data_IF_848171164497
#
_entry.id   IF_848171164497
#
_cell.length_a   1.000
_cell.length_b   1.000
_cell.length_c   1.000
_cell.angle_alpha   90.00
_cell.angle_beta   90.00
_cell.angle_gamma   90.00
#
_symmetry.space_group_name_H-M   'P 1'
#
loop_
_entity.id
_entity.type
_entity.pdbx_description
1 polymer ?
#
# COMPACT_ATOMS: atom_id res chain seq x y z
N UNK A 1 24.36 -72.58 18.67
CA UNK A 1 24.60 -73.64 17.41
C UNK A 1 23.82 -72.48 16.27
N UNK A 2 24.95 -72.48 14.99
CA UNK A 2 24.92 -72.40 13.76
C UNK A 2 24.30 -71.09 12.96
N UNK A 3 24.88 -70.07 12.56
CA UNK A 3 25.45 -69.68 11.58
C UNK A 3 24.62 -70.21 10.16
N UNK A 4 24.16 -69.14 9.39
CA UNK A 4 24.50 -68.91 8.01
C UNK A 4 23.95 -67.38 7.16
N UNK A 5 25.32 -66.83 6.81
CA UNK A 5 25.49 -65.70 5.49
C UNK A 5 24.40 -66.26 4.40
N UNK A 6 23.94 -65.58 3.92
CA UNK A 6 24.24 -65.30 2.39
C UNK A 6 23.22 -63.55 2.24
N UNK A 7 24.27 -62.83 1.54
CA UNK A 7 23.56 -61.88 0.65
C UNK A 7 23.90 -62.65 -1.08
N UNK A 8 23.61 -62.43 -1.39
CA UNK A 8 24.25 -61.29 -2.59
C UNK A 8 22.72 -60.42 -3.57
N UNK A 9 23.34 -58.89 -3.96
CA UNK A 9 22.75 -57.85 -4.84
C UNK A 9 22.23 -58.68 -5.53
N UNK A 10 20.39 -58.40 -6.33
CA UNK A 10 20.34 -57.31 -7.27
C UNK A 10 19.62 -56.35 -7.72
N UNK A 11 19.65 -55.96 -8.47
CA UNK A 11 19.33 -54.05 -9.10
C UNK A 11 18.38 -54.31 -9.40
N UNK A 12 17.31 -53.76 -9.22
CA UNK A 12 15.79 -53.35 -9.81
C UNK A 12 16.65 -52.52 -11.23
N UNK A 13 15.84 -53.37 -11.99
CA UNK A 13 15.68 -53.06 -13.32
C UNK A 13 14.56 -51.31 -13.76
N UNK A 14 14.70 -50.64 -14.24
CA UNK A 14 13.85 -49.58 -14.32
C UNK A 14 13.30 -49.95 -15.84
N UNK A 15 12.10 -50.05 -16.31
CA UNK A 15 11.34 -49.86 -17.74
C UNK A 15 11.64 -48.86 -18.30
N UNK A 16 12.19 -48.67 -19.51
CA UNK A 16 12.54 -47.98 -20.14
C UNK A 16 11.38 -47.88 -20.87
N UNK A 17 11.50 -46.28 -20.96
CA UNK A 17 9.71 -45.60 -21.58
C UNK A 17 10.28 -45.48 -23.05
N UNK A 18 10.03 -45.93 -24.31
CA UNK A 18 10.18 -45.87 -25.76
C UNK A 18 9.87 -44.49 -25.97
N UNK A 19 10.12 -43.45 -26.64
CA UNK A 19 9.69 -42.33 -27.39
C UNK A 19 8.89 -42.66 -28.44
N UNK A 20 7.91 -41.90 -28.67
CA UNK A 20 7.31 -41.62 -30.06
C UNK A 20 6.96 -39.67 -30.11
N UNK A 21 8.07 -39.26 -30.52
CA UNK A 21 7.85 -38.33 -31.18
C UNK A 21 6.91 -37.58 -32.51
N UNK A 22 5.93 -37.15 -32.69
CA UNK A 22 5.34 -37.49 -33.94
C UNK A 22 5.62 -35.79 -33.98
N UNK A 23 6.62 -35.86 -35.29
CA UNK A 23 6.96 -34.55 -35.73
C UNK A 23 5.86 -34.20 -36.90
N UNK A 24 4.85 -33.20 -36.36
CA UNK A 24 3.94 -32.25 -37.40
C UNK A 24 4.74 -31.70 -38.07
N UNK A 25 5.15 -31.94 -39.26
CA UNK A 25 5.41 -30.88 -40.03
C UNK A 25 4.62 -30.04 -40.33
N UNK A 26 4.19 -28.69 -39.86
CA UNK A 26 3.69 -27.76 -40.51
C UNK A 26 4.66 -26.89 -42.41
N UNK A 27 3.98 -27.23 -43.15
CA UNK A 27 3.87 -26.86 -44.36
C UNK A 27 3.95 -25.43 -44.31
N UNK A 28 4.98 -25.16 -45.18
CA UNK A 28 5.51 -23.69 -45.68
C UNK A 28 3.92 -23.50 -46.99
N UNK A 29 3.30 -22.48 -46.33
CA UNK A 29 2.26 -21.67 -47.47
C UNK A 29 2.50 -20.32 -47.64
N UNK A 30 3.52 -20.01 -48.39
CA UNK A 30 3.59 -18.88 -49.03
C UNK A 30 2.95 -18.93 -50.21
N UNK A 31 1.77 -17.96 -49.62
CA UNK A 31 0.69 -17.05 -50.87
C UNK A 31 1.59 -15.71 -51.47
N UNK A 32 2.36 -15.49 -52.47
CA UNK A 32 2.84 -14.44 -53.47
C UNK A 32 1.36 -14.01 -53.62
N UNK A 33 0.55 -12.32 -53.57
CA UNK A 33 0.20 -11.97 -54.58
C UNK A 33 0.85 -10.96 -55.42
N UNK A 34 0.29 -10.70 -56.62
CA UNK A 34 1.43 -10.14 -57.04
C UNK A 34 1.10 -8.40 -57.20
N UNK A 35 2.19 -7.62 -57.09
CA UNK A 35 2.00 -5.90 -57.43
C UNK A 35 1.64 -6.17 -58.90
N UNK A 36 0.46 -5.28 -58.99
CA UNK A 36 0.21 -4.50 -60.38
C UNK A 36 0.66 -2.90 -60.11
N UNK A 37 1.57 -2.91 -61.09
CA UNK A 37 1.60 -1.01 -61.29
C UNK A 37 0.98 -0.52 -62.30
N UNK A 38 0.64 0.28 -62.01
CA UNK A 38 -0.12 1.75 -62.55
C UNK A 38 0.08 2.63 -62.70
N UNK A 39 1.15 3.24 -63.15
CA UNK A 39 1.10 4.27 -63.88
C UNK A 39 0.81 5.69 -63.34
N UNK A 40 1.45 6.65 -63.57
CA UNK A 40 1.59 8.46 -64.22
C UNK A 40 1.34 9.06 -63.73
N UNK A 41 1.41 10.51 -63.44
CA UNK A 41 1.12 11.56 -63.59
C UNK A 41 -0.43 12.29 -63.44
N UNK A 42 0.16 13.19 -62.27
CA UNK A 42 0.08 14.53 -62.27
C UNK A 42 0.59 15.74 -61.56
N UNK A 43 1.54 16.24 -61.44
CA UNK A 43 1.97 17.37 -60.64
C UNK A 43 1.06 18.65 -61.08
N UNK A 44 0.52 19.12 -60.39
CA UNK A 44 0.13 20.35 -60.34
C UNK A 44 0.12 21.24 -59.12
N UNK A 45 1.23 22.50 -59.52
CA UNK A 45 1.08 23.45 -58.28
C UNK A 45 0.23 24.69 -58.88
N UNK A 46 -0.67 24.67 -57.51
CA UNK A 46 -1.00 26.09 -57.56
C UNK A 46 -0.86 26.68 -55.85
N UNK A 47 0.27 27.29 -55.96
CA UNK A 47 0.40 28.80 -55.44
C UNK A 47 -0.34 29.82 -55.50
N UNK A 48 -0.52 30.55 -54.28
CA UNK A 48 -1.21 31.65 -54.67
C UNK A 48 -2.48 32.41 -54.59
N UNK A 49 -3.28 32.84 -53.74
CA UNK A 49 -4.01 34.22 -53.53
C UNK A 49 -4.81 34.12 -51.97
N UNK A 50 -5.05 34.91 -50.97
CA UNK A 50 -4.50 36.64 -51.45
C UNK A 50 -4.84 37.07 -50.12
N UNK A 51 -4.54 37.89 -49.61
CA UNK A 51 -4.38 39.03 -48.67
C UNK A 51 -5.41 39.86 -48.99
N UNK A 52 -6.19 39.90 -48.17
CA UNK A 52 -7.03 41.21 -47.91
C UNK A 52 -7.74 40.93 -46.76
N UNK A 53 -8.44 41.64 -45.86
CA UNK A 53 -8.19 43.20 -45.43
C UNK A 53 -8.94 43.14 -44.12
N UNK A 54 -8.04 44.20 -43.08
CA UNK A 54 -8.74 45.16 -42.20
C UNK A 54 -9.10 44.92 -40.79
N UNK A 55 -7.92 45.29 -39.85
CA UNK A 55 -8.00 46.02 -38.65
C UNK A 55 -8.77 46.97 -38.60
N UNK A 56 -9.69 47.19 -37.69
CA UNK A 56 -9.87 48.62 -37.23
C UNK A 56 -9.34 49.10 -35.67
N UNK A 57 -8.38 49.54 -35.69
CA UNK A 57 -8.17 50.33 -34.63
C UNK A 57 -9.10 51.36 -33.84
N UNK A 58 -8.82 51.79 -32.44
CA UNK A 58 -9.41 52.62 -31.18
C UNK A 58 -11.00 52.46 -31.44
N UNK A 59 -11.12 52.07 -29.96
CA UNK A 59 -11.69 53.32 -29.34
C UNK A 59 -10.75 52.61 -27.74
N UNK A 60 -10.19 53.75 -27.55
CA UNK A 60 -9.96 53.90 -25.73
C UNK A 60 -11.09 53.91 -24.78
N UNK A 61 -10.86 53.38 -23.75
CA UNK A 61 -11.43 53.28 -22.58
C UNK A 61 -11.02 52.99 -21.45
N UNK A 62 -10.54 54.08 -20.29
CA UNK A 62 -9.74 54.09 -19.22
C UNK A 62 -9.59 52.98 -17.82
N UNK A 63 -8.65 52.97 -17.28
CA UNK A 63 -9.10 51.15 -16.61
C UNK A 63 -9.41 52.31 -15.39
N UNK A 64 -10.80 51.26 -14.74
CA UNK A 64 -11.95 51.24 -13.91
C UNK A 64 -10.93 51.09 -12.79
N UNK A 65 -10.42 51.62 -12.07
CA UNK A 65 -9.71 51.50 -10.70
C UNK A 65 -11.33 50.73 -9.53
N UNK A 66 -11.35 49.44 -9.51
CA UNK A 66 -12.55 49.05 -8.72
C UNK A 66 -11.36 48.50 -7.30
N UNK A 67 -11.55 49.51 -6.79
CA UNK A 67 -10.72 49.15 -5.45
C UNK A 67 -11.62 47.65 -4.21
N UNK A 68 -11.24 46.92 -4.23
CA UNK A 68 -11.95 45.84 -3.51
C UNK A 68 -11.90 46.73 -2.33
N UNK A 69 -12.52 47.07 -1.60
CA UNK A 69 -12.92 46.62 -0.24
C UNK A 69 -12.54 45.79 0.52
N UNK A 70 -11.86 45.23 1.56
CA UNK A 70 -11.64 44.20 2.35
C UNK A 70 -12.49 44.59 3.49
N UNK A 71 -13.29 43.30 3.86
CA UNK A 71 -14.46 43.91 4.94
C UNK A 71 -13.90 43.78 6.41
N UNK A 72 -13.80 45.33 6.51
CA UNK A 72 -13.70 45.73 7.94
C UNK A 72 -14.59 45.12 9.08
N UNK A 73 -13.94 44.07 9.71
CA UNK A 73 -14.90 42.92 10.01
C UNK A 73 -15.09 43.95 11.70
N UNK A 74 -14.52 44.73 11.90
CA UNK A 74 -14.44 45.20 13.79
C UNK A 74 -15.51 46.51 13.48
N UNK A 75 -16.65 46.52 13.64
CA UNK A 75 -17.75 47.45 14.06
C UNK A 75 -17.60 47.58 15.37
N UNK A 76 -17.28 48.94 15.13
CA UNK A 76 -16.79 49.83 17.04
C UNK A 76 -18.40 49.04 18.02
N UNK A 77 -17.59 48.22 18.84
CA UNK A 77 -19.10 47.93 19.59
C UNK A 77 -19.88 49.53 20.34
N UNK A 78 -20.94 49.79 20.87
CA UNK A 78 -21.64 50.61 21.29
C UNK A 78 -20.84 50.79 23.04
N UNK A 79 -21.27 51.86 23.45
CA UNK A 79 -20.60 52.20 24.77
C UNK A 79 -21.45 51.19 25.53
N UNK A 80 -22.92 50.78 25.43
CA UNK A 80 -23.77 50.03 25.92
C UNK A 80 -23.25 48.54 25.98
N UNK A 81 -22.66 48.16 24.90
CA UNK A 81 -22.55 46.96 24.11
C UNK A 81 -21.08 46.14 25.24
N UNK A 82 -19.72 47.16 25.13
CA UNK A 82 -18.71 47.36 25.85
C UNK A 82 -19.17 46.95 27.68
N UNK A 83 -20.30 47.80 28.20
CA UNK A 83 -20.39 47.87 29.61
C UNK A 83 -21.11 46.39 29.31
N UNK A 84 -22.00 45.87 28.91
CA UNK A 84 -22.58 44.33 29.27
C UNK A 84 -21.12 43.49 28.85
N UNK A 85 -20.59 43.58 28.13
CA UNK A 85 -19.36 42.67 28.08
C UNK A 85 -18.17 42.93 29.60
N UNK A 86 -18.03 44.11 29.95
CA UNK A 86 -17.26 44.62 31.17
C UNK A 86 -18.35 43.34 32.57
N UNK A 87 -19.29 43.76 32.64
CA UNK A 87 -20.09 42.87 33.81
C UNK A 87 -19.74 41.73 33.31
N UNK A 88 -19.74 40.72 32.37
CA UNK A 88 -20.41 39.47 32.06
C UNK A 88 -18.70 38.96 32.78
N UNK A 89 -17.92 39.94 32.43
CA UNK A 89 -15.84 39.64 32.79
C UNK A 89 -16.21 39.95 34.50
N UNK A 90 -16.74 40.71 35.20
CA UNK A 90 -16.47 40.90 36.31
C UNK A 90 -17.33 39.92 36.98
N UNK A 91 -18.47 39.55 36.62
CA UNK A 91 -19.61 37.95 37.01
C UNK A 91 -18.26 37.12 36.91
N UNK A 92 -17.84 36.81 36.19
CA UNK A 92 -17.16 35.35 35.73
C UNK A 92 -15.86 35.57 36.71
N UNK A 93 -15.18 36.53 37.03
CA UNK A 93 -14.12 36.66 37.59
C UNK A 93 -14.10 36.85 39.34
N UNK A 94 -16.02 37.14 39.71
CA UNK A 94 -16.73 37.24 40.95
C UNK A 94 -16.72 35.81 41.43
N UNK A 95 -17.31 34.98 40.02
CA UNK A 95 -18.07 33.85 40.69
C UNK A 95 -16.72 32.16 40.20
N UNK A 96 -15.73 32.76 39.33
CA UNK A 96 -13.99 32.02 39.59
C UNK A 96 -13.65 32.06 41.20
N UNK A 97 -13.40 33.45 41.73
CA UNK A 97 -12.92 33.46 42.81
C UNK A 97 -13.79 32.75 44.21
N UNK A 98 -15.36 32.64 43.92
CA UNK A 98 -15.66 32.27 44.98
C UNK A 98 -15.87 30.39 44.70
N UNK A 99 -15.31 30.35 43.85
CA UNK A 99 -15.14 28.74 43.18
C UNK A 99 -14.06 28.38 44.36
N UNK A 100 -12.87 29.02 43.31
CA UNK A 100 -11.25 28.97 44.10
C UNK A 100 -11.20 28.91 45.59
N UNK A 101 -12.33 29.77 46.88
CA UNK A 101 -12.35 29.89 47.84
C UNK A 101 -13.03 28.84 48.49
N UNK A 102 -13.97 27.92 48.20
CA UNK A 102 -14.90 27.51 48.69
C UNK A 102 -14.21 25.76 48.09
N UNK A 103 -14.31 25.35 47.02
CA UNK A 103 -13.28 24.13 46.50
C UNK A 103 -12.15 23.94 46.67
N UNK A 104 -11.54 24.94 46.13
CA UNK A 104 -9.75 24.54 46.02
C UNK A 104 -8.85 25.11 46.95
N UNK A 105 -9.21 25.78 48.25
CA UNK A 105 -8.46 26.13 49.05
C UNK A 105 -7.99 24.81 50.48
N UNK A 106 -7.04 25.03 50.25
CA UNK A 106 -6.14 23.59 50.95
C UNK A 106 -6.74 23.73 52.83
N UNK A 107 -7.27 23.13 53.31
CA UNK A 107 -7.48 23.17 54.61
C UNK A 107 -6.06 22.27 55.13
N UNK A 108 -5.76 23.68 56.23
CA UNK A 108 -4.39 23.94 57.02
C UNK A 108 -4.89 23.27 58.09
N UNK A 109 -4.79 21.44 58.38
CA UNK A 109 -4.74 21.05 59.12
C UNK A 109 -3.39 20.67 60.25
N UNK A 110 -3.32 20.86 60.92
CA UNK A 110 -2.40 21.17 62.09
C UNK A 110 -1.19 19.37 62.16
N UNK A 111 -0.05 19.08 62.04
CA UNK A 111 0.81 18.60 61.98
C UNK A 111 0.53 17.80 62.87
N UNK A 112 0.53 16.08 63.08
CA UNK A 112 0.83 15.48 63.80
C UNK A 112 2.00 14.40 63.16
N UNK A 113 3.19 14.71 63.87
CA UNK A 113 4.11 13.70 62.91
C UNK A 113 3.73 12.42 63.34
N UNK A 114 3.72 11.67 61.93
CA UNK A 114 4.17 10.41 61.34
C UNK A 114 4.84 10.69 59.88
N UNK A 115 6.20 9.63 60.90
CA UNK A 115 7.51 9.37 60.03
C UNK A 115 6.84 8.89 58.42
N UNK A 116 7.47 10.02 56.97
CA UNK A 116 7.04 9.61 56.05
C UNK A 116 7.37 8.76 55.69
N UNK A 117 6.45 6.93 55.71
CA UNK A 117 6.85 6.13 54.50
C UNK A 117 7.05 6.78 53.12
N UNK A 118 8.19 6.55 52.76
CA UNK A 118 8.62 6.73 51.24
C UNK A 118 7.94 5.89 50.54
N UNK A 119 6.49 5.86 50.17
CA UNK A 119 6.44 5.26 48.84
C UNK A 119 7.14 5.63 47.86
N UNK A 120 7.96 4.62 47.42
CA UNK A 120 8.90 4.78 45.82
C UNK A 120 7.55 4.73 45.27
N UNK A 121 7.33 6.02 44.49
CA UNK A 121 6.80 6.57 43.22
C UNK A 121 7.24 5.38 42.16
N UNK A 122 6.64 4.30 42.35
CA UNK A 122 6.81 3.11 41.07
C UNK A 122 6.70 3.66 39.73
N UNK A 123 7.53 4.65 39.31
CA UNK A 123 7.47 5.03 37.54
C UNK A 123 6.76 4.37 36.63
N UNK A 124 6.13 4.61 36.28
CA UNK A 124 5.22 3.67 35.42
C UNK A 124 5.99 3.83 34.27
N UNK A 125 6.16 2.31 33.54
CA UNK A 125 7.17 2.30 32.53
C UNK A 125 6.35 3.39 31.25
N UNK A 126 7.48 3.97 31.01
CA UNK A 126 7.37 4.74 29.84
C UNK A 126 6.66 4.12 28.41
N UNK A 127 6.08 3.83 28.46
CA UNK A 127 5.56 3.41 26.87
C UNK A 127 6.36 3.18 25.63
N UNK A 128 6.66 1.80 24.90
CA UNK A 128 7.51 1.60 24.29
C UNK A 128 6.95 2.73 22.49
N UNK A 129 7.95 2.72 21.81
CA UNK A 129 7.51 3.20 20.74
C UNK A 129 6.95 2.07 20.03
N UNK A 130 5.56 2.72 19.20
CA UNK A 130 5.73 1.65 18.11
C UNK A 130 5.25 2.45 16.69
N UNK A 131 5.68 1.17 15.79
CA UNK A 131 5.53 2.06 14.84
C UNK A 131 4.36 2.39 14.20
N UNK A 132 4.19 3.66 13.41
CA UNK A 132 3.17 4.46 12.23
C UNK A 132 2.39 3.07 11.82
N UNK A 133 3.31 2.14 10.98
CA UNK A 133 2.79 1.41 9.77
C UNK A 133 2.35 -0.10 10.11
N UNK A 134 2.75 -0.43 11.24
CA UNK A 134 2.79 -1.98 11.71
C UNK A 134 2.05 -1.69 13.15
N UNK A 135 2.08 -0.58 13.70
CA UNK A 135 1.98 -0.86 15.24
C UNK A 135 2.61 -1.64 16.31
N UNK A 136 3.73 -2.15 15.80
CA UNK A 136 4.84 -3.31 16.74
C UNK A 136 5.65 -2.21 17.49
N UNK A 137 5.61 -3.01 18.57
CA UNK A 137 6.90 -2.26 19.51
C UNK A 137 8.16 -2.00 19.14
N UNK A 138 8.79 -0.86 18.81
CA UNK A 138 9.99 -0.52 18.54
C UNK A 138 11.20 -0.87 19.44
N UNK A 139 12.21 -1.56 18.99
CA UNK A 139 13.61 -1.01 19.99
C UNK A 139 14.13 0.30 19.74
N UNK A 140 13.98 1.17 18.90
CA UNK A 140 14.38 2.66 19.07
C UNK A 140 13.51 3.27 18.12
N UNK A 141 12.97 4.40 18.67
CA UNK A 141 12.34 5.17 18.16
C UNK A 141 12.47 6.20 17.47
N UNK A 142 13.38 6.12 16.79
CA UNK A 142 14.00 6.46 15.59
C UNK A 142 13.09 5.84 14.00
N UNK A 143 13.22 4.72 14.35
CA UNK A 143 12.58 3.92 13.61
C UNK A 143 10.84 4.11 12.96
N UNK A 144 10.55 4.66 13.49
CA UNK A 144 9.01 5.47 13.47
C UNK A 144 9.16 6.94 12.95
N UNK A 145 10.49 6.85 12.38
CA UNK A 145 10.52 8.58 12.38
C UNK A 145 11.03 8.17 10.55
N UNK A 146 11.25 7.35 10.02
CA UNK A 146 11.73 6.83 9.01
C UNK A 146 11.06 6.88 7.91
N UNK A 147 11.10 7.69 6.62
CA UNK A 147 10.23 7.43 5.32
C UNK A 147 9.72 6.00 4.96
N UNK A 148 8.41 6.16 4.86
CA UNK A 148 7.86 4.74 4.02
C UNK A 148 8.43 4.61 2.58
N UNK A 149 8.68 3.32 2.29
CA UNK A 149 9.37 3.34 0.77
C UNK A 149 8.56 2.01 0.71
N UNK A 150 7.51 2.15 -0.82
CA UNK A 150 6.85 1.08 -1.55
C UNK A 150 7.56 0.56 -2.74
N UNK A 151 7.33 -0.58 -2.45
CA UNK A 151 8.03 -1.47 -3.86
C UNK A 151 7.08 -2.58 -4.09
N UNK A 152 7.17 -1.85 -5.69
CA UNK A 152 6.67 -2.84 -7.07
C UNK A 152 7.18 -4.35 -6.75
N UNK A 153 6.59 -5.50 -6.14
CA UNK A 153 7.17 -6.30 -6.20
C UNK A 153 6.59 -7.29 -7.22
N UNK A 154 7.48 -7.83 -8.15
CA UNK A 154 6.25 -9.39 -9.17
C UNK A 154 5.81 -10.58 -8.52
N UNK A 155 4.88 -10.71 -9.23
CA UNK A 155 3.85 -12.22 -8.67
C UNK A 155 4.00 -13.24 -9.89
N UNK A 156 4.70 -12.69 -11.56
CA UNK A 156 4.79 -14.11 -11.87
C UNK A 156 5.05 -15.32 -12.09
N UNK A 157 5.40 -16.34 -12.52
CA UNK A 157 5.41 -17.60 -12.29
C UNK A 157 7.21 -17.54 -12.10
N UNK A 158 7.17 -16.53 -13.06
CA UNK A 158 9.41 -17.01 -13.09
C UNK A 158 9.81 -15.86 -12.09
N UNK A 159 9.43 -15.24 -11.39
CA UNK A 159 9.21 -14.09 -10.26
C UNK A 159 9.53 -15.01 -9.10
N UNK A 160 8.85 -15.87 -8.64
CA UNK A 160 8.68 -16.82 -7.35
C UNK A 160 9.90 -17.63 -7.19
N UNK A 161 10.23 -18.03 -6.19
CA UNK A 161 9.96 -16.97 -4.58
C UNK A 161 10.53 -16.10 -4.62
N UNK A 162 9.15 -14.86 -4.10
CA UNK A 162 10.47 -13.14 -3.93
C UNK A 162 11.06 -13.02 -2.95
N UNK A 163 11.66 -11.91 -2.51
CA UNK A 163 12.66 -11.95 -1.57
C UNK A 163 12.02 -10.37 -0.74
N UNK A 164 11.87 -10.70 0.69
CA UNK A 164 11.84 -9.40 1.21
C UNK A 164 10.26 -9.32 1.98
N UNK A 165 9.18 -9.83 0.69
CA UNK A 165 8.29 -10.21 1.45
C UNK A 165 7.64 -10.34 2.78
N UNK A 166 8.29 -11.04 3.65
CA UNK A 166 8.00 -11.14 5.00
C UNK A 166 8.38 -10.07 5.90
N UNK A 167 8.99 -8.92 5.51
CA UNK A 167 9.55 -8.01 6.22
C UNK A 167 8.91 -6.79 5.88
N UNK A 168 7.76 -7.00 5.12
CA UNK A 168 6.87 -5.98 4.58
C UNK A 168 5.78 -5.66 5.39
N UNK A 169 5.48 -4.27 6.16
CA UNK A 169 4.54 -3.58 6.86
C UNK A 169 3.31 -3.78 6.50
N UNK A 170 3.03 -3.69 5.02
CA UNK A 170 1.61 -3.78 4.66
C UNK A 170 2.04 -4.17 3.10
N UNK A 171 1.10 -5.50 2.62
CA UNK A 171 1.43 -5.57 1.02
C UNK A 171 -0.05 -5.20 0.63
N UNK A 172 -0.43 -4.98 -0.40
CA UNK A 172 -1.31 -4.35 -1.15
C UNK A 172 -1.49 -5.43 -2.57
N UNK A 173 -2.18 -6.11 -2.21
CA UNK A 173 -2.09 -7.72 -3.95
C UNK A 173 -3.23 -7.11 -4.91
N UNK A 174 -3.13 -6.55 -6.28
CA UNK A 174 -3.95 -6.36 -7.37
C UNK A 174 -3.56 -7.81 -8.59
N UNK A 175 -4.55 -7.63 -9.31
CA UNK A 175 -4.12 -7.95 -10.98
C UNK A 175 -3.49 -6.81 -11.16
N UNK A 176 -1.96 -7.12 -11.95
CA UNK A 176 -1.88 -6.16 -13.10
C UNK A 176 -2.02 -6.07 -14.53
N UNK A 177 -1.95 -6.80 -15.16
CA UNK A 177 -1.87 -7.44 -16.55
C UNK A 177 -2.21 -8.97 -17.06
N UNK A 178 -3.07 -9.49 -17.94
CA UNK A 178 -2.93 -10.66 -18.53
C UNK A 178 -3.60 -11.27 -16.97
N UNK A 179 -4.22 -10.91 -16.19
CA UNK A 179 -4.37 -11.77 -14.61
C UNK A 179 -3.73 -12.46 -13.59
N UNK A 180 -2.42 -11.54 -14.09
CA UNK A 180 -1.00 -11.62 -13.00
C UNK A 180 -1.36 -10.65 -11.85
N UNK A 181 -1.26 -10.87 -10.98
CA UNK A 181 -0.86 -10.44 -9.80
C UNK A 181 0.22 -9.74 -9.41
N UNK A 182 0.20 -8.73 -8.83
CA UNK A 182 1.34 -7.59 -8.24
C UNK A 182 1.74 -7.58 -6.94
N UNK A 183 2.76 -7.21 -6.39
CA UNK A 183 2.43 -6.37 -4.62
C UNK A 183 2.93 -5.33 -4.69
N UNK A 184 2.32 -4.22 -4.20
CA UNK A 184 2.79 -2.89 -3.61
C UNK A 184 3.31 -3.49 -2.25
N UNK A 185 4.05 -3.51 -1.81
CA UNK A 185 4.46 -3.67 -0.44
C UNK A 185 5.60 -2.88 0.27
N UNK A 186 4.89 -2.38 1.38
CA UNK A 186 5.50 -1.00 2.15
C UNK A 186 6.09 -1.20 3.40
N UNK A 187 7.16 -0.68 3.71
CA UNK A 187 8.03 -0.70 4.29
C UNK A 187 8.24 0.56 5.31
N UNK A 188 9.07 0.09 6.77
CA UNK A 188 9.40 1.59 7.41
C UNK A 188 10.23 1.31 8.29
N UNK A 189 9.88 0.40 9.98
CA UNK A 189 10.77 -0.36 10.28
C UNK A 189 11.43 -1.08 10.19
N UNK A 190 11.65 -2.13 9.01
CA UNK A 190 12.09 -3.05 8.51
C UNK A 190 13.28 -2.63 7.61
N UNK A 191 14.36 -3.83 7.30
CA UNK A 191 15.58 -2.86 6.62
C UNK A 191 16.20 -4.33 5.84
N UNK A 192 15.21 -4.66 4.97
CA UNK A 192 15.63 -5.85 4.17
C UNK A 192 16.91 -5.52 3.28
N UNK A 193 17.97 -6.65 3.29
CA UNK A 193 19.16 -6.43 2.70
C UNK A 193 19.07 -6.90 1.32
N UNK A 194 17.80 -7.67 0.59
CA UNK A 194 17.45 -8.44 -0.46
C UNK A 194 16.36 -7.95 -0.92
N UNK A 195 15.73 -7.32 -1.52
CA UNK A 195 14.22 -7.42 -2.06
C UNK A 195 13.63 -7.03 -3.53
N UNK A 196 12.92 -8.03 -3.97
CA UNK A 196 12.54 -8.19 -5.59
C UNK A 196 12.11 -9.38 -5.60
N UNK A 197 11.61 -9.78 -7.11
CA UNK A 197 12.10 -8.71 -8.36
C UNK A 197 10.97 -7.69 -7.94
N UNK A 198 11.74 -6.73 -8.73
CA UNK A 198 10.91 -5.16 -8.33
C UNK A 198 10.35 -5.04 -9.81
N UNK A 199 9.35 -4.31 -10.37
CA UNK A 199 8.71 -4.12 -11.41
C UNK A 199 7.80 -2.98 -11.66
N UNK A 200 6.82 -2.65 -12.85
CA UNK A 200 6.52 -1.49 -13.31
C UNK A 200 5.47 -1.22 -12.36
N UNK A 201 5.01 -0.14 -11.73
CA UNK A 201 4.30 0.60 -11.36
C UNK A 201 2.67 0.57 -12.56
N UNK A 202 1.25 0.50 -11.74
CA UNK A 202 -0.05 1.28 -12.52
C UNK A 202 -0.53 1.67 -11.53
N UNK A 203 -1.77 2.67 -11.72
CA UNK A 203 -2.45 3.44 -11.47
C UNK A 203 -2.63 3.26 -9.74
N UNK A 204 -3.31 2.70 -9.94
CA UNK A 204 -4.11 2.03 -8.71
C UNK A 204 -3.12 1.73 -7.28
N UNK A 205 -1.44 1.23 -7.56
CA UNK A 205 -0.65 1.06 -6.78
C UNK A 205 -0.38 2.69 -6.66
N UNK A 206 -0.42 3.50 -7.27
CA UNK A 206 0.00 4.72 -6.82
C UNK A 206 -1.24 5.36 -5.84
N UNK A 207 -2.27 5.22 -6.26
CA UNK A 207 -3.23 5.29 -5.46
C UNK A 207 -3.05 4.92 -3.85
N UNK A 208 -2.68 3.82 -3.70
CA UNK A 208 -2.61 3.05 -2.62
C UNK A 208 -1.14 3.46 -1.58
N UNK A 209 -0.02 4.08 -2.60
CA UNK A 209 1.01 4.44 -1.97
C UNK A 209 0.57 5.76 -1.15
N UNK A 210 0.13 6.66 -1.93
CA UNK A 210 0.50 8.09 -1.88
C UNK A 210 -0.54 8.22 -0.60
N UNK A 211 -1.29 8.16 0.14
CA UNK A 211 -1.73 8.06 1.49
C UNK A 211 -0.62 7.63 2.43
N UNK A 212 0.37 7.44 2.19
CA UNK A 212 1.64 6.65 3.08
C UNK A 212 2.45 7.96 3.15
N UNK A 213 2.79 8.38 2.14
CA UNK A 213 3.55 9.70 1.84
C UNK A 213 4.66 8.88 1.51
N UNK A 214 4.71 7.76 0.24
CA UNK A 214 6.11 6.74 0.64
C UNK A 214 6.59 7.16 -0.74
N UNK A 215 7.92 6.96 -0.87
CA UNK A 215 8.49 6.41 -1.95
C UNK A 215 8.75 5.22 -2.39
N UNK A 216 7.95 5.70 -3.80
CA UNK A 216 7.68 4.43 -4.84
C UNK A 216 9.07 4.00 -5.65
N UNK A 217 9.36 2.44 -5.35
CA UNK A 217 10.30 2.26 -6.24
C UNK A 217 9.59 0.90 -7.07
N UNK A 218 10.05 1.11 -8.12
CA UNK A 218 9.47 0.58 -9.52
C UNK A 218 10.55 0.53 -10.87
N UNK A 219 10.18 -0.35 -11.86
CA UNK A 219 10.85 -0.35 -12.90
C UNK A 219 10.24 -0.16 -14.06
N UNK A 220 10.18 1.43 -14.14
CA UNK A 220 9.02 2.04 -15.11
C UNK A 220 7.24 1.90 -14.60
N UNK A 221 6.68 1.94 -15.64
CA UNK A 221 5.10 2.00 -15.50
C UNK A 221 4.48 1.40 -17.03
N UNK A 222 3.04 2.05 -16.59
CA UNK A 222 2.24 2.05 -17.82
C UNK A 222 2.36 4.10 -17.89
N UNK A 223 1.87 3.80 -19.36
CA UNK A 223 2.31 5.51 -19.46
C UNK A 223 0.97 6.35 -18.52
N UNK A 224 -0.42 5.56 -18.14
CA UNK A 224 -0.69 6.18 -17.46
C UNK A 224 -0.28 6.53 -16.02
N UNK A 225 0.51 5.34 -15.33
CA UNK A 225 0.90 5.11 -13.97
C UNK A 225 2.51 6.49 -14.14
N UNK A 226 2.97 6.52 -15.11
CA UNK A 226 4.00 7.32 -15.39
C UNK A 226 3.68 8.79 -15.21
N UNK A 227 2.35 8.81 -15.72
CA UNK A 227 2.29 10.62 -15.85
C UNK A 227 1.35 10.56 -14.53
N UNK A 228 0.73 9.80 -14.01
CA UNK A 228 0.50 9.84 -12.39
C UNK A 228 1.17 10.05 -11.69
N UNK A 229 2.64 9.25 -11.40
CA UNK A 229 3.49 9.60 -10.73
C UNK A 229 3.89 11.18 -10.83
N UNK A 230 4.05 11.67 -12.30
CA UNK A 230 4.93 13.26 -12.36
C UNK A 230 3.27 14.28 -12.04
N UNK A 231 2.24 14.06 -12.16
CA UNK A 231 1.41 14.76 -11.64
C UNK A 231 0.32 15.26 -10.57
N UNK A 232 0.75 13.86 -9.76
CA UNK A 232 0.63 13.92 -8.03
C UNK A 232 1.40 13.98 -7.47
N UNK A 233 2.78 14.42 -8.03
CA UNK A 233 3.89 14.45 -6.98
C UNK A 233 4.44 12.86 -6.11
N UNK A 234 4.26 12.41 -6.65
CA UNK A 234 4.61 10.82 -5.98
C UNK A 234 6.17 11.04 -5.74
N UNK A 235 6.95 10.50 -4.62
CA UNK A 235 8.01 10.52 -4.23
C UNK A 235 8.54 9.00 -5.30
N UNK A 236 9.23 9.81 -6.62
CA UNK A 236 9.80 8.86 -7.39
C UNK A 236 10.76 8.21 -7.10
N UNK A 237 11.14 6.68 -7.37
CA UNK A 237 12.65 6.15 -7.38
C UNK A 237 12.48 5.20 -8.27
N UNK A 238 11.87 5.64 -9.37
CA UNK A 238 12.61 4.89 -10.40
C UNK A 238 13.56 4.21 -10.80
N UNK A 239 13.71 2.50 -11.44
CA UNK A 239 15.15 2.37 -11.59
C UNK A 239 15.61 2.65 -12.67
N UNK A 240 14.86 3.01 -13.63
CA UNK A 240 15.47 3.82 -14.99
C UNK A 240 16.14 5.21 -14.63
N UNK A 241 15.82 5.79 -13.75
CA UNK A 241 16.67 7.08 -13.14
C UNK A 241 17.32 6.93 -12.00
N UNK A 242 17.70 5.86 -11.49
CA UNK A 242 17.95 5.78 -9.94
C UNK A 242 18.82 4.24 -10.66
N UNK A 243 19.23 3.92 -11.13
CA UNK A 243 20.19 2.71 -11.41
C UNK A 243 21.19 2.32 -10.52
N UNK A 244 21.48 2.81 -9.50
CA UNK A 244 22.78 2.90 -8.77
C UNK A 244 21.66 2.26 -7.55
N UNK A 245 20.79 2.83 -7.22
CA UNK A 245 20.22 2.18 -6.09
C UNK A 245 19.50 0.77 -6.21
N UNK A 246 19.72 0.03 -7.84
CA UNK A 246 18.89 -1.31 -8.01
C UNK A 246 20.76 -2.17 -8.63
N UNK A 247 20.05 -3.57 -8.81
CA UNK A 247 20.98 -4.28 -9.67
C UNK A 247 20.06 -5.06 -10.12
N UNK A 248 20.41 -5.86 -11.37
CA UNK A 248 20.09 -7.02 -12.03
C UNK A 248 20.75 -8.54 -11.59
N UNK A 249 20.11 -9.24 -11.19
CA UNK A 249 20.75 -10.70 -10.54
C UNK A 249 20.95 -11.67 -12.43
N UNK A 250 21.55 -12.75 -12.28
CA UNK A 250 22.07 -13.27 -13.65
C UNK A 250 21.04 -14.97 -13.77
N UNK A 251 20.49 -15.04 -12.26
CA UNK A 251 20.22 -16.11 -12.03
C UNK A 251 18.27 -16.41 -12.24
N UNK A 252 17.90 -14.86 -12.98
CA UNK A 252 16.86 -14.85 -13.44
C UNK A 252 17.04 -13.92 -14.91
N UNK A 253 16.06 -14.55 -15.91
CA UNK A 253 16.00 -13.86 -17.26
C UNK A 253 15.70 -12.06 -17.01
N UNK A 254 15.77 -11.78 -17.62
CA UNK A 254 15.05 -10.12 -17.75
C UNK A 254 13.56 -10.44 -18.61
N UNK A 255 12.65 -9.40 -17.81
CA UNK A 255 12.63 -8.75 -16.60
C UNK A 255 12.57 -9.31 -15.54
N UNK A 256 12.43 -10.41 -15.08
CA UNK A 256 12.24 -11.22 -13.47
C UNK A 256 13.25 -10.96 -12.64
N UNK A 257 14.20 -9.72 -12.73
CA UNK A 257 15.46 -9.76 -11.98
C UNK A 257 16.19 -8.32 -11.48
N UNK A 258 15.69 -7.56 -11.30
CA UNK A 258 15.98 -6.48 -10.80
C UNK A 258 15.33 -6.71 -9.21
N UNK A 259 16.59 -6.01 -8.56
CA UNK A 259 16.18 -5.94 -7.46
C UNK A 259 17.34 -4.52 -6.49
N UNK A 260 16.49 -4.92 -4.63
CA UNK A 260 17.31 -3.42 -4.16
C UNK A 260 17.56 -4.17 -3.00
N UNK A 261 18.72 -3.27 -1.96
CA UNK A 261 18.03 -3.37 -0.38
C UNK A 261 17.87 -1.92 -0.17
N UNK A 262 17.32 -1.97 1.50
CA UNK A 262 17.05 -0.90 2.33
C UNK A 262 18.22 0.10 2.40
N UNK A 263 19.70 -0.42 2.31
CA UNK A 263 20.81 0.06 2.61
C UNK A 263 20.42 1.53 1.32
N UNK A 264 20.30 0.88 -0.22
CA UNK A 264 20.41 1.79 -1.25
C UNK A 264 19.39 2.56 -1.51
N UNK A 265 18.25 1.97 -1.21
CA UNK A 265 16.94 2.65 -0.89
C UNK A 265 16.48 3.99 -0.11
N UNK A 266 16.94 3.54 1.32
CA UNK A 266 17.86 4.58 2.54
C UNK A 266 18.61 5.78 1.98
N UNK A 267 19.69 5.43 1.46
CA UNK A 267 20.22 6.53 0.69
C UNK A 267 19.59 7.35 -0.46
N UNK A 268 19.28 6.35 -1.05
CA UNK A 268 18.24 6.77 -2.41
C UNK A 268 16.90 8.28 -1.62
N UNK A 269 16.62 7.69 -1.09
CA UNK A 269 15.26 8.48 -0.25
C UNK A 269 15.92 9.45 0.39
N UNK A 270 17.17 9.39 0.95
CA UNK A 270 17.92 10.65 1.57
C UNK A 270 18.35 11.58 0.92
N UNK A 271 19.08 10.92 -0.41
CA UNK A 271 19.58 12.09 -1.64
C UNK A 271 18.77 12.76 -2.33
N UNK A 272 17.19 12.35 -2.16
CA UNK A 272 15.73 13.37 -2.76
C UNK A 272 15.32 14.37 -1.64
N UNK A 273 15.92 13.97 -0.74
CA UNK A 273 15.48 15.10 0.70
C UNK A 273 13.85 14.07 1.33
N UNK A 274 13.72 12.74 0.93
CA UNK A 274 12.15 12.13 1.20
C UNK A 274 13.16 11.32 2.99
N UNK A 275 13.31 12.37 3.86
CA UNK A 275 13.63 12.10 5.12
C UNK A 275 12.68 11.15 6.48
N UNK A 276 11.01 11.57 5.79
CA UNK A 276 9.83 10.93 6.91
C UNK A 276 9.10 10.75 6.12
N UNK A 277 8.03 10.15 6.22
CA UNK A 277 6.65 10.23 5.78
C UNK A 277 5.60 10.62 7.05
N UNK A 278 4.53 11.44 6.44
CA UNK A 278 3.58 11.44 7.27
C UNK A 278 2.15 11.31 6.81
N UNK A 279 1.34 10.29 7.18
CA UNK A 279 0.50 10.19 7.00
C UNK A 279 -0.09 8.95 8.37
N UNK A 280 -1.56 9.26 8.01
CA UNK A 280 -2.46 8.39 8.94
C UNK A 280 -2.38 7.58 9.36
N UNK A 281 -1.57 6.74 10.64
CA UNK A 281 -1.84 5.70 10.32
C UNK A 281 -3.49 4.66 10.56
N UNK A 282 -3.05 3.24 10.25
CA UNK A 282 -4.51 2.34 10.48
C UNK A 282 -4.64 1.93 12.70
N UNK A 283 -5.86 2.08 12.50
CA UNK A 283 -5.83 1.72 14.09
C UNK A 283 -5.64 0.64 14.60
N UNK A 284 -4.41 0.72 15.18
CA UNK A 284 -3.70 -0.84 15.54
C UNK A 284 -4.27 -1.31 17.71
N UNK A 285 -4.40 -2.73 17.31
CA UNK A 285 -4.92 -3.44 19.20
C UNK A 285 -3.73 -4.05 19.06
N UNK A 286 -3.87 -4.95 20.27
CA UNK A 286 -3.02 -5.87 20.64
C UNK A 286 -4.06 -7.03 19.89
N UNK A 287 -3.24 -8.23 19.85
CA UNK A 287 -3.71 -9.53 19.77
C UNK A 287 -4.67 -9.90 20.81
N UNK A 288 -5.95 -10.41 20.04
CA UNK A 288 -6.73 -11.45 20.70
C UNK A 288 -7.10 -12.37 20.20
N UNK A 289 -6.75 -13.47 20.19
CA UNK A 289 -7.32 -15.18 19.84
C UNK A 289 -8.64 -15.56 20.39
N UNK A 290 -9.26 -15.74 19.20
CA UNK A 290 -10.48 -16.46 19.23
C UNK A 290 -10.76 -17.76 19.30
N UNK A 291 -11.15 -18.33 19.47
CA UNK A 291 -11.94 -19.77 18.65
C UNK A 291 -12.36 -19.34 17.16
N UNK A 292 -11.60 -20.00 16.44
CA UNK A 292 -11.68 -19.82 15.13
C UNK A 292 -13.04 -20.14 14.29
N UNK A 293 -13.11 -19.31 13.45
CA UNK A 293 -14.28 -19.44 12.55
C UNK A 293 -14.11 -18.67 11.18
N UNK A 294 -12.68 -18.83 11.19
CA UNK A 294 -12.50 -18.26 9.88
C UNK A 294 -10.79 -18.76 9.83
N UNK A 295 -10.39 -20.24 9.59
CA UNK A 295 -9.24 -20.79 9.71
C UNK A 295 -8.65 -21.32 8.07
N UNK A 296 -9.36 -21.73 7.32
CA UNK A 296 -9.27 -21.54 5.82
C UNK A 296 -9.94 -20.68 4.94
N UNK A 297 -8.87 -19.68 4.37
CA UNK A 297 -9.44 -18.60 3.81
C UNK A 297 -8.82 -18.59 2.16
N UNK A 298 -10.04 -18.69 1.06
CA UNK A 298 -9.69 -18.19 -0.17
C UNK A 298 -10.30 -17.07 -0.99
N UNK A 299 -9.27 -16.16 -1.56
CA UNK A 299 -9.73 -15.45 -2.45
C UNK A 299 -9.45 -16.05 -3.93
N UNK A 300 -10.66 -15.88 -4.59
CA UNK A 300 -10.59 -16.46 -6.19
C UNK A 300 -10.16 -14.69 -7.45
N UNK A 301 -9.17 -14.22 -6.17
CA UNK A 301 -8.79 -13.28 -7.51
C UNK A 301 -8.53 -13.06 -8.91
N UNK A 302 -8.11 -13.74 -9.06
CA UNK A 302 -7.46 -14.76 -10.80
C UNK A 302 -7.22 -15.83 -11.21
N UNK A 303 -7.07 -16.62 -12.31
CA UNK A 303 -6.95 -18.22 -12.07
C UNK A 303 -6.19 -18.83 -10.72
N UNK A 304 -6.50 -19.83 -10.70
CA UNK A 304 -5.88 -20.93 -9.45
C UNK A 304 -4.69 -20.53 -9.07
N UNK A 305 -3.96 -20.04 -10.38
CA UNK A 305 -2.27 -19.86 -10.05
C UNK A 305 -2.26 -18.95 -9.40
N UNK A 306 -2.69 -17.79 -9.44
CA UNK A 306 -2.67 -16.75 -8.57
C UNK A 306 -3.52 -16.07 -7.44
N UNK A 307 -4.27 -17.00 -7.43
CA UNK A 307 -5.45 -16.90 -5.81
C UNK A 307 -4.77 -17.53 -5.21
N UNK A 308 -4.46 -15.96 -3.70
CA UNK A 308 -4.05 -17.06 -2.41
C UNK A 308 -5.07 -18.20 -1.47
N UNK A 309 -4.41 -18.67 -1.06
CA UNK A 309 -4.93 -19.12 0.24
C UNK A 309 -4.56 -18.91 1.73
N UNK A 310 -5.21 -19.06 2.81
CA UNK A 310 -4.67 -18.58 3.96
C UNK A 310 -5.03 -19.63 4.95
N UNK A 311 -3.97 -19.95 5.73
CA UNK A 311 -4.63 -20.85 6.56
C UNK A 311 -4.02 -20.28 7.95
N UNK A 312 -5.02 -20.14 9.40
CA UNK A 312 -4.74 -19.65 10.31
C UNK A 312 -3.79 -20.52 11.24
N UNK A 313 -2.86 -20.30 11.93
CA UNK A 313 -2.04 -20.79 12.97
C UNK A 313 -2.10 -20.07 14.68
N UNK A 314 -2.81 -20.76 14.59
CA UNK A 314 -3.28 -20.91 16.42
C UNK A 314 -2.02 -20.53 17.18
N UNK A 315 -1.14 -20.67 16.80
CA UNK A 315 0.19 -20.86 17.72
C UNK A 315 1.01 -19.51 17.81
N UNK A 316 1.09 -19.19 16.28
CA UNK A 316 1.32 -17.39 16.43
C UNK A 316 0.19 -16.32 16.12
N UNK A 317 -1.21 -16.90 15.95
CA UNK A 317 -2.03 -16.07 15.76
C UNK A 317 -1.88 -15.36 14.03
N UNK A 318 -1.52 -15.97 13.18
CA UNK A 318 -1.04 -15.33 12.17
C UNK A 318 -1.94 -16.21 10.94
N UNK A 319 -1.38 -15.96 9.61
CA UNK A 319 -2.38 -16.42 8.77
C UNK A 319 -1.03 -17.16 7.63
N UNK A 320 -0.86 -18.31 7.24
CA UNK A 320 0.03 -18.63 6.32
C UNK A 320 -0.10 -18.87 5.08
N UNK A 321 0.31 -17.47 4.06
CA UNK A 321 -0.11 -17.72 3.07
C UNK A 321 0.16 -18.79 1.64
N UNK A 322 -0.31 -19.51 1.05
CA UNK A 322 -0.14 -20.36 -0.18
C UNK A 322 -1.15 -19.75 -1.24
N UNK A 323 0.05 -20.30 -2.71
CA UNK A 323 -0.32 -19.28 -3.86
C UNK A 323 -0.40 -20.68 -4.76
N UNK A 324 -1.29 -20.88 -6.14
CA UNK A 324 -0.73 -21.90 -7.04
C UNK A 324 -0.67 -23.15 -6.15
N UNK A 325 -1.33 -23.51 -5.24
CA UNK A 325 -1.41 -24.83 -4.29
C UNK A 325 -0.03 -24.73 -3.44
N UNK A 326 0.98 -24.24 -3.23
CA UNK A 326 2.31 -24.38 -2.91
C UNK A 326 2.25 -23.09 -1.72
N UNK A 327 2.95 -23.59 -0.89
CA UNK A 327 3.27 -22.12 0.50
C UNK A 327 4.05 -21.32 -0.84
N UNK A 328 3.83 -20.27 -0.02
CA UNK A 328 4.44 -18.51 -0.37
C UNK A 328 5.46 -18.63 0.37
N UNK A 329 6.77 -18.80 -0.28
CA UNK A 329 7.91 -18.39 1.21
C UNK A 329 8.44 -17.11 0.46
N UNK A 330 9.35 -17.36 1.72
CA UNK A 330 10.60 -15.49 1.66
C UNK A 330 11.82 -16.32 0.44
N UNK A 331 12.06 -15.87 -0.89
CA UNK A 331 13.94 -16.36 -0.85
C UNK A 331 14.61 -16.72 -0.31
N UNK A 332 14.89 -15.33 0.14
CA UNK A 332 15.92 -15.27 1.17
C UNK A 332 16.08 -16.15 2.80
N UNK A 333 15.08 -16.26 3.31
CA UNK A 333 15.18 -17.02 4.72
C UNK A 333 14.52 -18.44 4.90
N UNK A 334 13.66 -18.51 3.55
CA UNK A 334 12.46 -19.99 3.65
C UNK A 334 10.97 -19.42 4.13
N UNK A 335 11.03 -18.58 4.91
CA UNK A 335 10.09 -18.01 5.67
C UNK A 335 8.97 -17.80 5.00
N UNK A 336 7.87 -19.06 5.38
CA UNK A 336 6.69 -18.83 4.55
C UNK A 336 5.84 -17.24 5.08
N UNK A 337 5.17 -16.82 4.22
CA UNK A 337 4.55 -15.44 4.62
C UNK A 337 3.48 -15.83 5.27
N UNK A 338 3.19 -14.88 6.39
CA UNK A 338 2.34 -15.26 7.42
C UNK A 338 1.95 -14.07 8.23
N UNK A 339 0.96 -13.15 7.24
CA UNK A 339 0.25 -11.70 7.96
C UNK A 339 -0.36 -12.23 9.35
N UNK A 340 -0.55 -11.03 10.07
CA UNK A 340 -1.31 -11.03 11.36
C UNK A 340 -3.02 -10.80 10.67
N UNK A 341 -3.07 -9.73 10.27
CA UNK A 341 -4.50 -9.02 9.30
C UNK A 341 -4.32 -9.75 7.99
N UNK A 342 -5.36 -10.25 7.49
CA UNK A 342 -5.84 -10.68 6.21
C UNK A 342 -7.05 -9.28 5.99
N UNK A 343 -6.84 -8.97 4.80
CA UNK A 343 -8.31 -7.89 4.50
C UNK A 343 -8.89 -8.23 2.83
N UNK A 344 -10.01 -8.49 2.26
CA UNK A 344 -10.27 -8.37 1.02
C UNK A 344 -11.13 -7.35 0.82
N UNK A 345 -10.94 -6.24 -0.15
CA UNK A 345 -11.58 -5.12 -0.31
C UNK A 345 -12.60 -5.49 -1.63
N UNK A 346 -13.53 -5.50 -1.48
CA UNK A 346 -14.06 -5.83 -2.96
C UNK A 346 -14.58 -4.65 -3.70
N UNK A 347 -13.62 -4.41 -4.52
CA UNK A 347 -13.73 -3.38 -5.68
C UNK A 347 -14.31 -3.27 -6.82
N UNK A 348 -14.49 -2.75 -7.91
CA UNK A 348 -14.96 -2.60 -9.30
C UNK A 348 -13.75 -2.65 -10.02
N UNK A 349 -13.56 -3.74 -10.67
CA UNK A 349 -12.59 -3.83 -11.88
C UNK A 349 -13.38 -3.82 -12.85
N UNK A 350 -11.98 -3.12 -14.17
CA UNK A 350 -12.32 -3.58 -15.35
C UNK A 350 -10.96 -3.49 -16.37
N UNK A 351 -11.13 -3.09 -17.33
CA UNK A 351 -9.68 -3.68 -18.32
C UNK A 351 -9.62 -1.56 -19.13
N UNK A 352 -8.03 -1.56 -18.65
CA UNK A 352 -8.15 -0.34 -19.32
C UNK A 352 -8.26 -0.15 -21.16
N UNK A 353 -8.33 0.73 -21.91
CA UNK A 353 -8.34 0.88 -23.29
C UNK A 353 -7.64 0.29 -24.18
N UNK A 354 -6.47 -0.63 -23.78
CA UNK A 354 -5.32 -1.29 -24.50
C UNK A 354 -5.79 -2.84 -23.98
N UNK A 355 -7.06 -3.30 -23.28
CA UNK A 355 -7.84 -4.39 -23.21
C UNK A 355 -6.62 -5.32 -22.09
N UNK A 356 -5.77 -5.22 -21.76
CA UNK A 356 -4.78 -5.55 -21.03
C UNK A 356 -4.64 -5.55 -19.64
N UNK A 357 -3.85 -4.03 -19.18
CA UNK A 357 -3.95 -3.85 -18.38
C UNK A 357 -5.12 -3.61 -17.37
N UNK A 358 -5.65 -4.26 -15.49
CA UNK A 358 -6.88 -3.98 -15.05
C UNK A 358 -6.53 -2.91 -14.47
N UNK A 359 -7.89 -2.52 -14.15
CA UNK A 359 -8.19 -1.17 -14.11
C UNK A 359 -9.16 -1.19 -12.23
N UNK A 360 -9.02 -0.18 -11.40
CA UNK A 360 -10.36 -0.37 -10.61
C UNK A 360 -10.67 0.96 -10.18
N UNK A 361 -12.09 0.69 -9.60
CA UNK A 361 -12.45 1.98 -8.59
C UNK A 361 -11.95 2.17 -7.42
N UNK A 362 -10.83 2.41 -7.40
CA UNK A 362 -10.32 2.53 -6.14
C UNK A 362 -10.96 3.66 -4.84
N UNK A 363 -11.49 4.78 -5.91
CA UNK A 363 -12.15 6.02 -4.50
C UNK A 363 -13.78 5.63 -4.58
N UNK A 364 -14.14 6.01 -3.17
CA UNK A 364 -15.23 5.85 -3.00
C UNK A 364 -15.55 5.03 -2.17
N UNK A 365 -16.51 4.09 -1.67
CA UNK A 365 -16.69 2.99 -0.58
C UNK A 365 -16.76 1.45 -1.51
N UNK A 366 -16.72 0.20 -0.37
CA UNK A 366 -17.14 -1.10 -0.55
C UNK A 366 -17.02 -2.18 0.22
N UNK A 367 -17.33 -3.23 0.35
CA UNK A 367 -17.63 -4.17 1.21
C UNK A 367 -16.01 -4.63 1.63
N UNK A 368 -16.27 -5.19 2.99
CA UNK A 368 -14.89 -5.61 3.16
C UNK A 368 -14.48 -6.73 4.33
N UNK A 369 -13.75 -7.64 4.28
CA UNK A 369 -13.80 -8.57 5.24
C UNK A 369 -12.30 -8.19 5.51
N UNK A 370 -12.33 -8.81 6.78
CA UNK A 370 -11.19 -8.75 7.86
C UNK A 370 -10.93 -9.97 8.49
N UNK A 371 -9.84 -10.37 8.33
CA UNK A 371 -9.05 -11.91 8.93
C UNK A 371 -8.16 -11.46 9.79
N UNK A 372 -8.68 -11.91 11.31
CA UNK A 372 -7.48 -11.69 12.19
C UNK A 372 -8.04 -12.59 13.49
N UNK A 373 -7.21 -12.92 14.47
CA UNK A 373 -7.24 -13.76 15.67
C UNK A 373 -8.18 -14.64 15.08
N UNK A 374 -8.44 -15.67 14.05
CA UNK A 374 -8.65 -16.64 13.77
C UNK A 374 -10.19 -16.18 13.31
N UNK A 375 -11.13 -15.28 13.27
CA UNK A 375 -11.94 -14.99 13.05
C UNK A 375 -12.32 -13.90 12.35
N UNK A 376 -13.43 -13.88 11.18
CA UNK A 376 -13.93 -12.78 10.33
C UNK A 376 -14.59 -11.79 10.50
N UNK A 377 -14.48 -10.27 10.43
CA UNK A 377 -14.94 -9.10 10.61
C UNK A 377 -15.62 -8.65 9.18
N UNK A 378 -16.96 -8.34 8.85
CA UNK A 378 -17.25 -7.92 7.53
C UNK A 378 -17.86 -6.45 7.80
N UNK A 379 -16.80 -5.61 6.66
CA UNK A 379 -17.41 -4.21 6.91
C UNK A 379 -16.85 -3.30 6.27
N UNK A 380 -17.00 -2.01 5.83
CA UNK A 380 -16.62 -1.13 4.76
C UNK A 380 -15.66 -0.49 4.79
N UNK A 381 -15.03 -0.64 3.46
CA UNK A 381 -14.21 0.33 2.91
C UNK A 381 -14.25 1.63 2.62
N UNK A 382 -13.56 2.85 2.41
CA UNK A 382 -14.03 3.94 2.13
C UNK A 382 -12.65 5.01 1.82
N UNK A 383 -12.37 5.41 0.48
CA UNK A 383 -11.10 6.44 0.60
C UNK A 383 -11.92 7.05 -0.60
N UNK A 384 -11.71 8.44 0.31
CA UNK A 384 -12.83 9.71 -0.61
C UNK A 384 -12.18 10.85 -1.91
N UNK A 385 -10.16 9.87 -2.12
CA UNK A 385 -9.44 10.82 -3.32
C UNK A 385 -8.43 10.03 -3.23
N UNK A 386 -8.15 10.04 -4.11
CA UNK A 386 -6.40 9.38 -4.53
C UNK A 386 -5.69 9.79 -3.35
N UNK A 387 -5.43 10.50 -2.85
CA UNK A 387 -4.40 11.14 -1.66
C UNK A 387 -5.06 10.57 -0.33
N UNK A 388 -6.12 10.19 -0.19
CA UNK A 388 -6.78 9.74 0.84
C UNK A 388 -6.45 8.55 1.62
N UNK A 389 -6.54 8.23 2.91
CA UNK A 389 -6.29 6.89 3.46
C UNK A 389 -7.30 6.14 3.36
N UNK A 390 -7.24 5.06 3.36
CA UNK A 390 -8.24 3.97 3.37
C UNK A 390 -9.07 4.19 4.76
N UNK A 391 -10.00 4.13 4.90
CA UNK A 391 -10.70 4.60 5.99
C UNK A 391 -11.44 3.13 6.17
N UNK A 392 -11.81 2.47 7.17
CA UNK A 392 -12.47 0.80 7.83
C UNK A 392 -13.00 1.01 8.55
N UNK A 393 -14.53 0.94 8.76
CA UNK A 393 -15.32 0.75 9.58
C UNK A 393 -15.94 -0.78 9.69
N UNK A 394 -16.46 -1.16 10.87
CA UNK A 394 -17.07 -2.27 10.94
C UNK A 394 -18.72 -2.17 10.43
N UNK A 395 -19.15 -3.40 10.86
CA UNK A 395 -20.66 -3.44 10.50
C UNK A 395 -21.75 -2.29 11.42
N UNK A 396 -21.12 -1.57 12.24
CA UNK A 396 -21.84 -0.64 13.45
C UNK A 396 -21.27 0.86 12.73
N UNK A 397 -20.72 0.79 12.11
CA UNK A 397 -19.83 2.40 11.30
C UNK A 397 -18.34 2.74 12.43
N UNK A 398 -18.05 1.85 13.29
CA UNK A 398 -16.73 2.29 14.43
C UNK A 398 -15.67 1.55 13.60
N UNK A 399 -14.97 1.95 13.77
CA UNK A 399 -13.27 2.58 12.70
C UNK A 399 -12.83 0.87 13.78
N UNK A 400 -12.50 -0.10 12.48
CA UNK A 400 -12.03 -1.33 12.61
C UNK A 400 -10.67 -1.35 12.95
N UNK A 401 -10.21 -1.95 14.15
CA UNK A 401 -9.08 -2.22 15.10
C UNK A 401 -8.04 -3.32 14.96
N UNK A 402 -7.06 -3.15 13.87
CA UNK A 402 -6.36 -4.12 13.21
C UNK A 402 -5.15 -4.27 14.55
N UNK A 403 -5.35 -5.98 14.07
CA UNK A 403 -3.84 -6.61 15.09
C UNK A 403 -2.60 -5.65 14.47
N UNK A 404 -1.19 -5.54 15.34
CA UNK A 404 -0.19 -5.15 15.13
C UNK A 404 0.49 -6.32 14.50
N UNK A 405 1.18 -5.85 13.24
CA UNK A 405 2.38 -6.45 12.79
C UNK A 405 1.48 -6.62 10.89
N UNK A 406 2.12 -7.08 10.60
CA UNK A 406 2.15 -7.49 8.55
C UNK A 406 0.88 -7.13 8.72
N UNK A 407 0.09 -6.40 7.73
CA UNK A 407 -0.80 -6.61 7.07
C UNK A 407 -1.05 -7.16 5.49
N UNK A 408 -2.35 -7.56 4.66
CA UNK A 408 -1.49 -8.08 3.56
C UNK A 408 -3.62 -8.07 3.15
N UNK A 409 -3.29 -7.00 2.50
CA UNK A 409 -4.30 -6.57 1.71
C UNK A 409 -5.04 -6.68 0.03
N UNK A 410 -5.70 -7.80 -0.42
CA UNK A 410 -6.10 -8.09 -1.67
C UNK A 410 -7.09 -7.22 -1.93
N UNK A 411 -6.88 -7.02 -3.46
CA UNK A 411 -8.48 -6.27 -4.40
C UNK A 411 -8.97 -7.33 -4.59
N UNK A 412 -10.42 -7.79 -4.65
CA UNK A 412 -11.13 -9.04 -5.22
C UNK A 412 -12.09 -8.22 -6.20
N UNK A 413 -12.49 -8.57 -7.05
CA UNK A 413 -13.68 -8.25 -7.76
C UNK A 413 -14.97 -8.23 -7.51
N UNK A 414 -15.33 -9.37 -6.61
CA UNK A 414 -16.59 -9.13 -6.27
C UNK A 414 -16.41 -10.00 -4.47
N UNK A 415 -17.67 -9.79 -4.22
CA UNK A 415 -17.47 -10.29 -2.67
C UNK A 415 -17.95 -11.78 -2.80
N UNK A 416 -18.31 -12.58 -4.02
CA UNK A 416 -18.71 -14.01 -4.13
C UNK A 416 -16.96 -14.62 -4.57
N UNK A 417 -16.00 -13.60 -4.47
CA UNK A 417 -14.59 -14.31 -4.70
C UNK A 417 -13.76 -14.68 -3.20
N UNK A 418 -14.64 -14.26 -2.31
CA UNK A 418 -14.11 -14.76 -0.85
C UNK A 418 -14.72 -15.63 -0.40
N UNK A 419 -14.15 -16.96 -0.27
CA UNK A 419 -14.52 -18.00 1.00
C UNK A 419 -13.72 -18.20 1.87
N UNK A 420 -14.18 -18.78 2.79
CA UNK A 420 -13.37 -19.36 4.44
C UNK A 420 -14.81 -20.30 5.21
N UNK A 421 -13.99 -20.91 5.97
CA UNK A 421 -14.08 -21.90 6.77
C UNK A 421 -13.96 -22.10 7.84
N UNK A 422 -14.54 -22.55 8.81
CA UNK A 422 -13.45 -22.53 10.49
C UNK A 422 -12.66 -23.85 10.46
#
# INVERSE_FOLDING_TARGET
DQINNDSPDEPLKQPAAEDQIETINLADDSVSNPVTEADGSNVETLAEADKSAANPLADIEKPVTDSAQKPNFFKRLSKKQLLIIAGIVAALLIGGGLVYWFVLKPDNKSSTNTTPVVTANKATPKAKPTSPLTGVELSDASLANRPVTGLMIENSGDARPQSGLTDAGIVFEAIAEGGITRFLALFQESQPQYIGPIRSARPYYIDFALPFDAGLGHVGGSPDALNDIKNLGVRDLDEFYNSQAYWRITERAAPHNVYSSFAKLDALNQSKGYTSSKFTPFTRKKDVPQTPTASSIDFSISSSFYSPHFQYNTATNTYKRSEGGVAHVDAQTGAQISPKVVIALVMNQGLASDGDHTTYQDTGSGKMYVFQDGIVSVGTWAKSSRQSQFVFTDKNGLTMKLNAGQTWISIVGSASYVSYTP
#
